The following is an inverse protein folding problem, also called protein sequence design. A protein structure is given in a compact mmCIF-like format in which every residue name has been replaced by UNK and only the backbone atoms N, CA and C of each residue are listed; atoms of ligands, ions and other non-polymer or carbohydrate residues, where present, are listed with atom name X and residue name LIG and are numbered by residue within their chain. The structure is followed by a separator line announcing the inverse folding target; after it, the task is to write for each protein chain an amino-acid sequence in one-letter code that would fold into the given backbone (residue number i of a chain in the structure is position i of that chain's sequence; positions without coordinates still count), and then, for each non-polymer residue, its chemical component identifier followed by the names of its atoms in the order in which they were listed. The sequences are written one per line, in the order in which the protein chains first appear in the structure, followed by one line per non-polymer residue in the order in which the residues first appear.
data_IF_264782260258
#
_entry.id   IF_264782260258
#
_cell.length_a   1.000
_cell.length_b   1.000
_cell.length_c   1.000
_cell.angle_alpha   90.00
_cell.angle_beta   90.00
_cell.angle_gamma   90.00
#
_symmetry.space_group_name_H-M   'P 1'
#
loop_
_entity.id
_entity.type
_entity.pdbx_description
1 polymer ?
#
# COMPACT_ATOMS: atom_id res chain seq x y z
N UNK A 1 -46.87 -30.47 33.41
CA UNK A 1 -45.60 -30.37 31.90
C UNK A 1 -45.11 -29.28 31.85
N UNK A 2 -43.79 -29.25 32.61
CA UNK A 2 -42.82 -27.96 32.76
C UNK A 2 -42.31 -28.06 30.99
N UNK A 3 -42.54 -26.92 30.40
CA UNK A 3 -41.75 -26.59 29.05
C UNK A 3 -41.15 -25.63 29.39
N UNK A 4 -39.88 -26.41 29.48
CA UNK A 4 -38.29 -25.53 29.38
C UNK A 4 -38.51 -25.03 28.19
N UNK A 5 -38.09 -23.49 28.33
CA UNK A 5 -37.74 -22.78 26.82
C UNK A 5 -36.22 -22.66 27.09
N UNK A 6 -35.59 -23.45 26.67
CA UNK A 6 -34.29 -23.58 25.86
C UNK A 6 -34.29 -22.50 25.28
N UNK A 7 -34.26 -21.14 25.45
CA UNK A 7 -33.90 -19.79 24.44
C UNK A 7 -32.62 -20.39 24.26
N UNK A 8 -32.35 -20.43 22.56
CA UNK A 8 -31.23 -20.93 21.78
C UNK A 8 -30.53 -19.05 22.10
N UNK A 9 -30.23 -19.42 23.04
CA UNK A 9 -28.80 -18.40 23.38
C UNK A 9 -28.15 -18.59 21.72
N UNK A 10 -27.72 -17.62 20.97
CA UNK A 10 -27.02 -17.16 19.82
C UNK A 10 -25.71 -17.35 20.52
N UNK A 11 -24.37 -18.09 20.52
CA UNK A 11 -22.84 -17.79 20.50
C UNK A 11 -23.16 -16.39 20.09
N UNK A 12 -22.36 -15.34 20.93
CA UNK A 12 -21.44 -14.21 20.57
C UNK A 12 -19.81 -14.64 19.86
N UNK A 13 -20.11 -14.49 18.42
CA UNK A 13 -18.79 -14.71 17.66
C UNK A 13 -17.96 -13.13 17.94
N UNK A 14 -16.55 -13.35 18.18
CA UNK A 14 -15.58 -12.80 18.57
C UNK A 14 -14.79 -12.62 17.43
N UNK A 15 -14.14 -11.33 17.01
CA UNK A 15 -13.12 -11.20 15.87
C UNK A 15 -12.39 -10.77 16.12
N UNK A 16 -11.08 -11.13 15.38
CA UNK A 16 -9.59 -10.79 16.24
C UNK A 16 -9.57 -8.72 15.89
N UNK A 17 -8.95 -8.58 16.69
CA UNK A 17 -8.74 -7.30 16.50
C UNK A 17 -7.24 -7.04 16.72
N UNK A 18 -6.16 -6.23 15.95
CA UNK A 18 -5.06 -6.33 15.41
C UNK A 18 -4.75 -4.55 15.23
N UNK A 19 -3.77 -4.45 16.02
CA UNK A 19 -3.46 -2.77 16.42
C UNK A 19 -1.76 -2.65 15.95
N UNK A 20 -1.50 -2.14 15.30
CA UNK A 20 -0.03 -1.58 14.99
C UNK A 20 1.04 -0.45 15.59
N UNK A 21 1.90 -0.95 15.91
CA UNK A 21 2.52 0.12 17.09
C UNK A 21 3.18 1.14 15.33
N UNK A 22 3.38 2.42 16.22
CA UNK A 22 3.98 3.31 15.03
C UNK A 22 3.26 3.87 14.19
N UNK A 23 4.15 4.21 13.13
CA UNK A 23 3.23 4.85 11.75
C UNK A 23 2.79 3.59 11.10
N UNK A 24 1.51 3.75 10.32
CA UNK A 24 0.88 3.09 9.36
C UNK A 24 1.93 3.14 7.52
N UNK A 25 2.52 3.84 7.46
CA UNK A 25 4.18 4.01 6.85
C UNK A 25 5.35 4.32 7.01
N UNK A 26 5.78 3.84 6.51
CA UNK A 26 7.43 3.63 6.88
C UNK A 26 8.44 3.96 5.49
N UNK A 27 8.85 4.55 5.61
CA UNK A 27 10.00 5.25 4.61
C UNK A 27 11.55 4.74 4.68
N UNK A 28 12.04 3.85 4.05
CA UNK A 28 13.22 3.12 3.88
C UNK A 28 14.13 3.51 2.69
N UNK A 29 15.38 4.01 2.65
CA UNK A 29 16.41 3.91 1.66
C UNK A 29 16.14 2.73 0.89
N UNK A 30 16.89 2.79 -0.35
CA UNK A 30 17.45 1.91 -1.30
C UNK A 30 19.04 0.98 -0.33
N UNK A 31 18.32 -0.55 -0.27
CA UNK A 31 19.38 -1.25 0.69
C UNK A 31 19.05 -1.14 2.26
N UNK A 32 18.07 -0.37 2.38
CA UNK A 32 18.10 -0.41 4.35
C UNK A 32 17.42 -1.28 4.61
N UNK A 33 17.70 -2.26 5.13
CA UNK A 33 16.61 -2.94 6.07
C UNK A 33 15.22 -2.43 6.53
N UNK A 34 14.27 -2.85 6.16
CA UNK A 34 12.93 -2.79 7.10
C UNK A 34 13.13 -3.15 8.56
N UNK A 35 12.66 -2.52 9.54
CA UNK A 35 12.45 -2.99 10.90
C UNK A 35 11.02 -3.00 11.21
N UNK A 36 10.15 -3.60 11.89
CA UNK A 36 8.92 -3.45 11.88
C UNK A 36 8.96 -2.91 13.17
N UNK A 37 7.96 -1.97 13.17
CA UNK A 37 7.66 -1.05 14.90
C UNK A 37 7.07 -1.79 15.64
N UNK A 38 6.14 -3.26 14.86
CA UNK A 38 5.72 -3.58 16.29
C UNK A 38 4.20 -3.79 15.97
N UNK A 39 3.41 -4.94 16.59
CA UNK A 39 2.11 -5.01 16.65
C UNK A 39 1.82 -5.31 17.74
N UNK A 40 0.50 -5.46 18.25
CA UNK A 40 -0.66 -6.52 19.14
C UNK A 40 -2.16 -7.08 18.47
N UNK A 41 -2.35 -8.13 19.11
CA UNK A 41 -3.50 -8.75 18.98
C UNK A 41 -4.40 -9.35 19.90
N UNK A 42 -5.62 -9.40 19.87
CA UNK A 42 -6.55 -9.61 20.64
C UNK A 42 -7.78 -10.05 20.56
N UNK A 43 -8.11 -11.06 21.30
CA UNK A 43 -9.66 -12.04 20.72
C UNK A 43 -10.34 -11.73 21.74
N UNK A 44 -11.62 -11.18 22.22
CA UNK A 44 -12.02 -11.57 23.34
C UNK A 44 -11.48 -10.60 24.83
N UNK A 45 -10.64 -9.52 24.29
CA UNK A 45 -9.55 -9.54 25.52
C UNK A 45 -8.68 -10.54 25.94
N UNK A 46 -8.45 -12.01 24.96
CA UNK A 46 -6.97 -12.05 25.54
C UNK A 46 -6.67 -11.99 24.29
N UNK A 47 -4.98 -12.04 24.85
CA UNK A 47 -3.83 -11.32 23.80
C UNK A 47 -3.78 -12.72 22.77
N UNK A 48 -3.59 -12.70 21.61
CA UNK A 48 -3.09 -13.39 20.39
C UNK A 48 -2.11 -13.00 19.81
N UNK A 49 -1.46 -11.96 20.35
CA UNK A 49 -0.16 -11.55 19.18
C UNK A 49 0.59 -12.52 18.55
N UNK A 50 0.30 -13.63 19.22
CA UNK A 50 1.56 -14.60 18.97
C UNK A 50 1.14 -15.68 18.09
N UNK A 51 -0.40 -15.53 17.98
CA UNK A 51 -0.78 -16.23 16.46
C UNK A 51 -0.96 -15.32 15.41
N UNK A 52 -0.72 -13.85 15.27
CA UNK A 52 -0.64 -13.40 13.77
C UNK A 52 0.12 -13.94 13.16
N UNK A 53 -0.03 -13.36 12.07
CA UNK A 53 0.61 -14.40 10.64
C UNK A 53 1.46 -12.76 9.77
N UNK A 54 2.52 -12.69 9.86
CA UNK A 54 3.04 -11.79 9.07
C UNK A 54 3.34 -12.04 7.96
N UNK A 55 3.69 -11.43 7.01
CA UNK A 55 3.88 -11.35 5.70
C UNK A 55 4.22 -10.14 4.75
N UNK A 56 5.36 -10.39 3.80
CA UNK A 56 5.57 -8.80 3.57
C UNK A 56 5.65 -9.41 1.62
N UNK A 57 5.50 -8.09 1.13
CA UNK A 57 6.70 -8.38 -0.80
C UNK A 57 7.73 -7.55 -0.60
N UNK A 58 8.27 -6.82 0.81
CA UNK A 58 9.01 -5.88 0.35
C UNK A 58 10.42 -6.34 -0.62
N UNK A 59 11.19 -5.56 -1.54
CA UNK A 59 12.25 -5.53 -2.29
C UNK A 59 12.88 -4.37 -1.93
N UNK A 60 13.78 -3.98 -1.14
CA UNK A 60 14.97 -3.33 -0.52
C UNK A 60 15.46 -2.69 -1.55
N UNK A 61 16.13 -3.31 -2.31
CA UNK A 61 16.63 -3.16 -3.56
C UNK A 61 16.09 -1.92 -4.73
N UNK A 62 15.05 -2.10 -4.91
CA UNK A 62 14.18 -1.32 -6.10
C UNK A 62 13.17 -0.38 -5.38
N UNK A 63 13.38 0.69 -5.75
CA UNK A 63 12.63 1.90 -5.34
C UNK A 63 11.01 1.38 -5.65
N UNK A 64 10.27 1.88 -4.98
CA UNK A 64 8.78 1.23 -4.59
C UNK A 64 7.83 1.35 -3.71
N UNK A 65 6.73 0.94 -3.87
CA UNK A 65 5.72 0.67 -2.48
C UNK A 65 5.08 -0.74 -2.66
N UNK A 66 5.78 -0.96 -0.68
CA UNK A 66 5.39 -2.55 -0.98
C UNK A 66 4.48 -2.31 0.51
N UNK A 67 4.11 -3.48 0.37
CA UNK A 67 2.74 -4.07 2.02
C UNK A 67 3.17 -5.30 3.05
N UNK A 68 3.22 -4.52 3.95
CA UNK A 68 3.25 -5.32 5.48
C UNK A 68 1.86 -6.08 5.54
N UNK A 69 1.81 -7.21 5.45
CA UNK A 69 0.24 -7.99 6.06
C UNK A 69 0.28 -8.35 7.47
N UNK A 70 -0.54 -8.04 8.40
CA UNK A 70 -0.67 -8.83 9.68
C UNK A 70 -2.30 -9.41 9.37
N UNK A 71 -2.73 -10.87 9.92
CA UNK A 71 -3.63 -11.32 9.66
C UNK A 71 -3.75 -12.49 11.31
N UNK A 72 -5.02 -12.42 12.14
CA UNK A 72 -5.33 -13.48 12.69
C UNK A 72 -6.60 -14.04 12.76
N UNK A 73 -6.77 -14.94 12.75
CA UNK A 73 -8.18 -15.98 12.77
C UNK A 73 -8.74 -16.08 13.83
N UNK A 74 -10.34 -16.10 14.06
CA UNK A 74 -10.45 -16.78 15.44
C UNK A 74 -10.82 -18.68 15.18
N UNK A 75 -11.38 -19.22 15.67
CA UNK A 75 -11.50 -20.98 15.89
C UNK A 75 -12.74 -21.06 14.90
N UNK A 76 -13.60 -19.95 14.54
CA UNK A 76 -14.51 -20.57 13.28
C UNK A 76 -14.00 -19.89 12.18
N UNK A 77 -12.57 -19.39 11.80
CA UNK A 77 -12.20 -19.00 10.74
C UNK A 77 -12.41 -17.77 9.98
N UNK A 78 -12.67 -17.03 10.97
CA UNK A 78 -13.13 -15.32 10.79
C UNK A 78 -11.63 -14.70 10.58
N UNK A 79 -11.65 -13.71 9.85
CA UNK A 79 -10.16 -13.30 10.18
C UNK A 79 -9.92 -11.67 9.80
N UNK A 80 -9.04 -11.19 11.00
CA UNK A 80 -8.93 -9.63 10.69
C UNK A 80 -7.88 -9.42 9.87
N UNK A 81 -7.51 -8.43 9.16
CA UNK A 81 -6.47 -8.28 8.60
C UNK A 81 -6.20 -6.69 8.49
N UNK A 82 -4.43 -6.35 9.21
CA UNK A 82 -3.99 -4.86 8.65
C UNK A 82 -3.02 -4.82 8.30
N UNK A 83 -2.41 -3.86 7.72
CA UNK A 83 -1.80 -3.46 6.51
C UNK A 83 -0.86 -2.29 6.80
N UNK A 84 0.92 -2.33 6.74
CA UNK A 84 1.52 -1.62 7.00
C UNK A 84 1.97 -1.41 5.08
N UNK A 85 2.55 0.22 5.16
CA UNK A 85 2.86 0.54 3.69
C UNK A 85 4.65 0.75 4.14
N UNK A 86 5.13 0.06 3.05
CA UNK A 86 6.51 0.75 3.27
C UNK A 86 6.98 1.14 1.98
N UNK A 87 7.61 2.26 1.93
CA UNK A 87 8.54 3.07 0.62
C UNK A 87 9.90 3.10 1.21
N UNK A 88 10.31 2.25 -0.03
CA UNK A 88 11.89 2.29 -0.50
C UNK A 88 11.92 3.83 -1.74
N UNK A 89 12.93 4.36 -1.32
CA UNK A 89 13.31 5.43 -1.84
C UNK A 89 14.53 5.56 -2.37
N UNK A 90 14.87 6.12 -3.40
CA UNK A 90 16.37 6.23 -3.92
C UNK A 90 16.72 7.47 -3.62
N UNK A 91 16.96 7.84 -2.86
CA UNK A 91 17.03 9.35 -2.32
C UNK A 91 18.81 9.51 -3.39
N UNK A 92 18.38 11.01 -3.87
CA UNK A 92 19.13 12.02 -4.78
C UNK A 92 18.91 11.00 -6.39
N UNK A 93 18.61 10.30 -6.58
CA UNK A 93 18.29 9.84 -7.68
C UNK A 93 16.89 10.27 -8.59
N UNK A 94 16.90 10.11 -9.87
CA UNK A 94 15.34 10.24 -10.71
C UNK A 94 14.70 8.89 -10.69
N UNK A 95 15.28 7.97 -10.58
CA UNK A 95 14.08 7.07 -10.41
C UNK A 95 14.04 6.79 -8.97
N UNK A 96 12.96 6.85 -8.19
CA UNK A 96 12.26 6.83 -6.97
C UNK A 96 11.12 6.89 -7.15
N UNK A 97 9.97 6.88 -5.68
CA UNK A 97 9.30 7.48 -5.21
C UNK A 97 8.77 8.63 -4.71
N UNK A 98 7.87 9.04 -5.58
CA UNK A 98 7.67 10.64 -5.57
C UNK A 98 6.46 10.98 -4.91
N UNK A 99 5.52 12.16 -4.41
CA UNK A 99 4.37 12.19 -3.84
C UNK A 99 3.73 13.56 -4.90
N UNK A 100 2.58 13.18 -5.47
CA UNK A 100 1.89 14.10 -7.42
C UNK A 100 1.32 15.08 -6.12
N UNK A 101 0.77 16.09 -6.54
CA UNK A 101 0.20 17.18 -6.43
C UNK A 101 -0.35 17.78 -7.83
N UNK A 102 -1.52 17.03 -7.71
CA UNK A 102 -2.48 17.89 -8.84
C UNK A 102 -3.33 18.49 -8.57
N UNK A 103 -4.23 19.86 -9.06
CA UNK A 103 -4.55 21.03 -9.24
C UNK A 103 -5.46 21.21 -10.55
N UNK A 104 -6.61 20.79 -10.53
CA UNK A 104 -7.56 20.82 -12.00
C UNK A 104 -8.36 20.97 -11.45
N UNK A 105 -9.70 20.28 -11.77
CA UNK A 105 -11.08 20.31 -11.49
C UNK A 105 -11.56 20.07 -10.01
N UNK A 106 -10.30 19.87 -9.46
CA UNK A 106 -10.20 19.14 -8.23
C UNK A 106 -8.93 19.71 -7.31
N UNK A 107 -8.49 19.80 -6.41
CA UNK A 107 -6.96 19.90 -5.49
C UNK A 107 -7.16 18.35 -5.68
N UNK A 108 -6.00 17.33 -5.59
CA UNK A 108 -5.46 16.08 -5.22
C UNK A 108 -3.98 16.08 -4.85
N UNK A 109 -3.66 16.00 -3.62
CA UNK A 109 -2.24 15.78 -3.36
C UNK A 109 -1.78 14.02 -2.91
N UNK A 110 -0.93 13.82 -2.42
CA UNK A 110 -0.17 12.74 -1.74
C UNK A 110 -0.24 11.42 -2.41
N UNK A 111 -0.44 11.08 -3.91
CA UNK A 111 -0.60 10.04 -4.65
C UNK A 111 0.84 9.94 -5.12
N UNK A 112 1.14 8.53 -5.00
CA UNK A 112 2.63 8.02 -5.18
C UNK A 112 3.00 8.09 -6.37
N UNK A 113 3.70 8.36 -6.92
CA UNK A 113 4.32 8.18 -8.31
C UNK A 113 5.59 7.43 -8.23
N UNK A 114 5.50 6.16 -9.05
CA UNK A 114 7.36 5.86 -9.35
C UNK A 114 7.81 5.90 -10.47
N UNK A 115 9.10 6.43 -10.61
CA UNK A 115 9.98 6.34 -11.19
C UNK A 115 10.71 5.27 -11.42
N UNK A 116 11.00 4.57 -12.71
CA UNK A 116 11.62 3.42 -12.49
C UNK A 116 12.88 3.65 -14.06
N UNK A 117 14.05 3.13 -13.50
CA UNK A 117 15.29 2.87 -14.58
C UNK A 117 14.77 1.63 -15.34
N UNK A 118 14.91 2.07 -16.33
CA UNK A 118 14.59 0.81 -17.85
C UNK A 118 15.77 0.32 -18.40
N UNK A 119 17.08 0.85 -17.74
CA UNK A 119 18.42 0.20 -18.02
C UNK A 119 18.80 0.83 -19.37
N UNK A 120 18.32 1.66 -20.19
CA UNK A 120 18.56 1.64 -21.38
C UNK A 120 18.47 3.18 -21.55
N UNK A 121 18.70 3.93 -20.77
CA UNK A 121 18.77 5.38 -20.95
C UNK A 121 17.55 6.32 -20.58
N UNK A 122 15.94 5.25 -20.39
CA UNK A 122 15.04 5.74 -20.50
C UNK A 122 14.62 5.24 -19.32
N UNK A 123 13.84 6.32 -18.80
CA UNK A 123 12.50 5.65 -17.03
C UNK A 123 10.96 5.72 -17.89
N UNK A 124 10.74 5.16 -17.07
CA UNK A 124 9.38 4.44 -16.86
C UNK A 124 7.93 5.34 -15.49
N UNK A 125 7.51 6.50 -15.55
CA UNK A 125 6.85 6.60 -14.74
C UNK A 125 5.21 5.91 -15.07
N UNK A 126 5.17 5.76 -13.90
CA UNK A 126 3.80 5.09 -13.68
C UNK A 126 2.78 5.51 -13.57
N UNK A 127 2.41 6.91 -13.28
CA UNK A 127 0.94 8.12 -13.68
C UNK A 127 1.57 9.15 -13.74
N UNK A 128 1.72 10.12 -14.98
CA UNK A 128 2.11 10.93 -15.39
C UNK A 128 0.42 12.65 -14.59
N UNK A 129 -0.24 11.64 -14.20
CA UNK A 129 -1.71 12.17 -14.11
C UNK A 129 -1.60 12.45 -12.47
N UNK A 130 -0.57 11.93 -11.89
CA UNK A 130 -0.22 11.67 -10.40
C UNK A 130 -1.36 11.30 -9.61
N UNK A 131 -2.10 10.09 -9.95
CA UNK A 131 -3.10 9.62 -9.15
C UNK A 131 -4.60 10.24 -9.18
N UNK A 132 -4.32 11.59 -10.00
CA UNK A 132 -5.81 12.30 -10.15
C UNK A 132 -6.93 11.55 -10.20
N UNK A 133 -7.32 11.00 -11.66
CA UNK A 133 -7.87 10.11 -11.82
C UNK A 133 -8.50 8.86 -10.68
N UNK A 134 -7.71 8.02 -10.30
CA UNK A 134 -7.36 7.10 -9.43
C UNK A 134 -8.08 7.36 -8.32
N UNK A 135 -7.30 8.29 -7.44
CA UNK A 135 -7.58 8.61 -6.38
C UNK A 135 -8.50 9.67 -5.53
N UNK A 136 -8.18 10.19 -6.60
CA UNK A 136 -8.77 11.75 -7.03
C UNK A 136 -10.56 11.94 -7.19
N UNK A 137 -11.03 11.62 -8.46
CA UNK A 137 -11.82 11.94 -9.03
C UNK A 137 -13.09 10.77 -9.08
N UNK A 138 -12.46 9.28 -9.16
CA UNK A 138 -12.84 8.48 -8.86
C UNK A 138 -12.72 7.55 -7.91
N UNK A 139 -12.59 7.38 -6.52
CA UNK A 139 -11.79 7.03 -5.30
C UNK A 139 -12.67 5.55 -5.48
N UNK A 140 -12.02 4.57 -5.04
CA UNK A 140 -12.94 3.31 -4.99
C UNK A 140 -14.04 2.49 -6.59
N UNK A 141 -13.08 2.72 -7.64
CA UNK A 141 -13.34 2.17 -8.92
C UNK A 141 -12.05 0.89 -9.33
N UNK A 142 -11.08 0.93 -7.99
CA UNK A 142 -9.90 0.08 -7.86
C UNK A 142 -10.55 -1.28 -7.29
N UNK A 143 -10.44 -2.45 -7.96
CA UNK A 143 -9.32 -3.19 -9.12
C UNK A 143 -9.95 -2.81 -10.47
N UNK A 144 -11.40 -2.64 -10.68
CA UNK A 144 -11.97 -2.80 -11.84
C UNK A 144 -11.66 -2.04 -12.87
N UNK A 145 -11.24 -0.88 -13.11
CA UNK A 145 -10.37 0.30 -13.94
C UNK A 145 -9.42 0.90 -13.53
N UNK A 146 -8.35 0.63 -14.23
CA UNK A 146 -7.15 1.21 -14.24
C UNK A 146 -7.13 2.64 -14.81
N UNK A 147 -6.68 3.72 -14.08
CA UNK A 147 -6.85 5.00 -14.50
C UNK A 147 -5.25 5.98 -14.64
N UNK A 148 -4.67 4.52 -14.62
CA UNK A 148 -2.82 4.66 -14.15
C UNK A 148 -2.69 5.48 -16.02
N UNK A 149 -1.97 6.44 -16.04
CA UNK A 149 -1.41 6.79 -17.79
C UNK A 149 0.14 6.89 -17.11
N UNK A 150 0.74 5.49 -17.55
CA UNK A 150 1.96 5.20 -17.81
C UNK A 150 3.00 6.47 -18.82
N UNK A 151 4.10 6.72 -18.98
CA UNK A 151 4.54 7.23 -19.99
C UNK A 151 6.46 7.35 -19.84
N UNK A 152 7.00 6.77 -20.84
CA UNK A 152 8.41 6.96 -21.12
C UNK A 152 9.19 8.18 -20.95
N UNK A 153 9.98 8.56 -20.34
CA UNK A 153 10.67 9.65 -19.76
C UNK A 153 12.05 9.53 -20.05
N UNK A 154 12.84 10.74 -20.65
CA UNK A 154 13.92 10.48 -20.65
C UNK A 154 14.17 11.81 -20.29
N UNK A 155 15.08 11.71 -19.21
CA UNK A 155 16.51 12.87 -18.07
C UNK A 155 17.72 13.62 -19.44
N UNK A 156 17.57 14.26 -20.04
CA UNK A 156 18.32 15.01 -21.20
C UNK A 156 19.47 15.47 -19.78
N UNK A 157 20.79 15.66 -20.58
CA UNK A 157 22.26 16.10 -19.98
C UNK A 157 22.09 18.03 -19.07
N UNK A 158 21.15 17.92 -19.79
CA UNK A 158 20.86 19.89 -19.11
C UNK A 158 19.93 19.71 -17.84
N UNK A 159 19.13 18.81 -17.56
CA UNK A 159 18.22 18.44 -16.76
C UNK A 159 17.08 18.40 -17.15
N UNK A 160 16.45 18.37 -18.27
CA UNK A 160 15.42 19.16 -19.06
C UNK A 160 14.79 17.48 -18.78
N UNK A 161 13.04 16.95 -18.52
CA UNK A 161 12.67 15.90 -18.91
C UNK A 161 11.94 15.56 -20.21
N UNK A 162 12.43 14.73 -21.41
CA UNK A 162 11.39 14.75 -22.75
C UNK A 162 10.87 13.64 -22.10
N UNK A 163 9.51 13.77 -22.52
CA UNK A 163 8.32 12.43 -22.92
C UNK A 163 8.60 11.21 -24.09
N UNK A 164 9.01 10.62 -24.34
CA UNK A 164 8.68 9.89 -25.75
C UNK A 164 7.61 9.37 -25.24
N UNK A 165 7.08 9.11 -27.10
CA UNK A 165 5.40 8.58 -26.85
C UNK A 165 4.30 7.58 -25.56
N UNK A 166 3.40 7.61 -25.97
CA UNK A 166 2.24 7.00 -24.83
C UNK A 166 2.77 5.72 -25.07
N UNK A 167 1.95 4.76 -23.56
CA UNK A 167 2.88 3.72 -23.94
C UNK A 167 1.37 2.97 -24.75
N UNK A 168 1.76 2.54 -25.49
CA UNK A 168 0.42 1.86 -26.54
C UNK A 168 0.02 2.81 -27.84
N UNK A 169 1.15 3.35 -28.36
CA UNK A 169 0.74 3.57 -29.55
C UNK A 169 1.73 2.61 -30.95
#
# INVERSE_FOLDING_TARGET
VSCSKTSGLTEITYYPVIELDGDATVIIGVGEDYIDPGYSASLNGADITADVKVSDNIDNTVPGIYTVSYSAANELGFLAAEYRTVVVVNEGQFDTVYTGDVIWAKHYVGAPIIISDNDDGTYTIDDILAGYYFYGMYPGYEPTYDFHAEAVLVLNADGTITKQGAVGD
#
